data_IF_072002036080
#
_entry.id   IF_072002036080
#
_cell.length_a   1.000
_cell.length_b   1.000
_cell.length_c   1.000
_cell.angle_alpha   90.00
_cell.angle_beta   90.00
_cell.angle_gamma   90.00
#
_symmetry.space_group_name_H-M   'P 1'
#
loop_
_entity.id
_entity.type
_entity.pdbx_description
1 polymer ?
#
# COMPACT_ATOMS: atom_id res chain seq x y z
N UNK A 1 -9.19 -8.40 -1.57
CA UNK A 1 -9.60 -8.90 -0.53
C UNK A 1 -8.97 -9.80 0.93
N UNK A 2 -9.39 -11.22 0.46
CA UNK A 2 -9.05 -12.50 0.95
C UNK A 2 -7.79 -12.65 1.51
N UNK A 3 -7.02 -12.67 0.17
CA UNK A 3 -5.68 -12.42 0.23
C UNK A 3 -5.10 -11.49 1.48
N UNK A 4 -5.43 -10.64 1.60
CA UNK A 4 -4.99 -10.04 2.64
C UNK A 4 -5.56 -10.13 3.98
N UNK A 5 -6.76 -11.38 4.04
CA UNK A 5 -6.78 -11.53 4.86
C UNK A 5 -5.79 -12.72 5.25
N UNK A 6 -5.05 -13.32 4.70
CA UNK A 6 -4.12 -13.93 5.50
C UNK A 6 -2.68 -13.37 6.04
N UNK A 7 -2.50 -12.28 5.08
CA UNK A 7 -1.48 -11.55 5.48
C UNK A 7 -1.45 -10.99 6.38
N UNK A 8 -2.58 -10.37 7.17
CA UNK A 8 -2.92 -9.91 8.78
C UNK A 8 -2.33 -10.43 9.52
N UNK A 9 -2.54 -11.78 9.43
CA UNK A 9 -2.10 -13.00 10.99
C UNK A 9 -0.60 -12.87 10.21
N UNK A 10 -0.28 -13.48 9.17
CA UNK A 10 1.46 -13.67 9.07
C UNK A 10 2.63 -12.03 9.70
N UNK A 11 1.81 -10.79 9.03
CA UNK A 11 2.57 -10.18 9.67
C UNK A 11 2.24 -9.42 11.03
N UNK A 12 1.09 -9.89 11.77
CA UNK A 12 0.61 -9.62 13.40
C UNK A 12 1.62 -10.59 13.36
N UNK A 13 1.84 -11.60 13.45
CA UNK A 13 2.35 -12.87 14.39
C UNK A 13 3.98 -12.44 14.16
N UNK A 14 4.25 -12.19 12.97
CA UNK A 14 5.68 -12.38 13.05
C UNK A 14 6.54 -10.53 13.26
N UNK A 15 5.88 -10.11 13.53
CA UNK A 15 6.34 -8.61 14.01
C UNK A 15 5.95 -8.08 15.27
N UNK A 16 4.71 -8.85 16.09
CA UNK A 16 4.33 -8.54 17.41
C UNK A 16 3.39 -7.04 16.54
N UNK A 17 2.52 -7.12 15.34
CA UNK A 17 2.18 -5.78 14.96
C UNK A 17 1.04 -5.59 15.07
N UNK A 18 0.39 -4.44 15.51
CA UNK A 18 -1.15 -4.30 14.70
C UNK A 18 -1.27 -4.18 13.55
N UNK A 19 -1.83 -5.18 12.63
CA UNK A 19 -2.04 -5.10 11.36
C UNK A 19 -3.99 -4.16 11.07
N UNK A 20 -3.80 -2.88 10.23
CA UNK A 20 -5.26 -2.63 9.51
C UNK A 20 -5.22 -3.11 8.11
N UNK A 21 -6.84 -3.16 8.01
CA UNK A 21 -6.98 -3.67 6.44
C UNK A 21 -7.91 -2.16 6.42
N UNK A 22 -7.80 -1.58 5.57
CA UNK A 22 -8.83 -0.53 5.04
C UNK A 22 -9.15 -0.80 3.67
N UNK A 23 -10.86 -0.68 3.48
CA UNK A 23 -11.11 -0.57 2.15
C UNK A 23 -12.65 0.45 2.38
N UNK A 24 -12.44 1.26 0.98
CA UNK A 24 -13.05 2.11 0.46
C UNK A 24 -14.92 1.61 0.31
N UNK A 25 -15.72 2.51 0.51
CA UNK A 25 -16.84 2.04 0.72
C UNK A 25 -18.06 1.62 -0.75
N UNK A 26 -16.95 1.78 -2.00
CA UNK A 26 -17.71 1.67 -3.25
C UNK A 26 -17.34 0.14 -3.44
N UNK A 27 -15.77 -0.46 -2.81
CA UNK A 27 -15.26 -1.85 -2.69
C UNK A 27 -15.95 -2.52 -1.74
N UNK A 28 -16.26 -2.08 -0.53
CA UNK A 28 -16.72 -2.47 0.78
C UNK A 28 -18.23 -3.20 0.15
N UNK A 29 -18.95 -2.47 -0.55
CA UNK A 29 -20.35 -2.93 -1.58
C UNK A 29 -20.78 -3.69 -2.53
N UNK A 30 -19.57 -3.91 -3.03
CA UNK A 30 -19.45 -4.69 -4.27
C UNK A 30 -19.76 -6.25 -3.95
N UNK A 31 -20.21 -6.73 -5.05
CA UNK A 31 -20.81 -8.44 -4.87
C UNK A 31 -19.23 -9.03 -6.13
N UNK A 32 -18.82 -9.83 -6.01
CA UNK A 32 -17.78 -10.58 -7.20
C UNK A 32 -17.53 -12.22 -6.00
N UNK A 33 -17.68 -12.68 -7.65
CA UNK A 33 -17.31 -13.87 -7.48
C UNK A 33 -15.36 -14.16 -6.41
N UNK A 34 -15.40 -14.76 -5.85
CA UNK A 34 -14.06 -15.06 -4.97
C UNK A 34 -13.22 -16.38 -5.38
N UNK A 35 -12.01 -16.51 -5.51
CA UNK A 35 -12.05 -18.06 -5.31
C UNK A 35 -11.13 -17.48 -3.45
N UNK A 36 -11.29 -18.46 -2.69
CA UNK A 36 -11.16 -18.45 -1.45
C UNK A 36 -9.18 -18.99 -1.57
N UNK A 37 -8.16 -18.90 -0.97
CA UNK A 37 -6.85 -18.61 -1.13
C UNK A 37 -6.88 -20.02 0.19
N UNK A 38 -5.88 -21.33 0.03
CA UNK A 38 -5.56 -22.37 0.84
C UNK A 38 -5.19 -21.49 1.83
N UNK A 39 -6.23 -22.21 2.67
CA UNK A 39 -5.71 -21.81 4.72
C UNK A 39 -3.96 -22.10 4.69
N UNK A 40 -3.59 -20.99 5.17
CA UNK A 40 -1.89 -21.59 5.73
C UNK A 40 -2.21 -21.76 7.08
N UNK A 41 -1.63 -23.07 7.59
CA UNK A 41 -1.56 -23.33 9.31
C UNK A 41 -0.56 -22.64 9.80
N UNK A 42 -0.47 -21.53 10.88
CA UNK A 42 -0.05 -20.82 11.58
C UNK A 42 0.32 -21.71 12.72
N UNK A 43 1.35 -22.24 12.83
CA UNK A 43 1.98 -22.63 13.74
C UNK A 43 2.49 -21.88 14.51
N UNK A 44 1.13 -21.01 16.02
CA UNK A 44 1.71 -20.37 17.05
C UNK A 44 2.71 -20.31 17.73
N UNK A 45 2.98 -22.06 17.84
CA UNK A 45 3.55 -22.31 19.43
C UNK A 45 5.51 -22.00 18.86
N UNK A 46 6.12 -21.78 17.61
CA UNK A 46 7.04 -20.82 17.39
C UNK A 46 7.01 -19.43 17.65
N UNK A 47 6.04 -18.68 18.71
CA UNK A 47 5.76 -17.65 19.06
C UNK A 47 5.81 -17.64 20.57
N UNK A 48 6.76 -17.01 21.46
CA UNK A 48 7.18 -16.97 22.51
C UNK A 48 6.29 -16.19 23.64
N UNK A 49 5.42 -15.05 22.60
CA UNK A 49 4.47 -14.30 23.33
C UNK A 49 3.29 -14.17 23.25
N UNK A 50 2.60 -15.27 22.70
CA UNK A 50 1.17 -15.56 21.84
C UNK A 50 0.72 -16.39 23.72
N UNK A 51 -0.76 -15.82 23.88
CA UNK A 51 -1.30 -16.37 25.48
C UNK A 51 -1.34 -17.35 25.00
N UNK A 52 -0.90 -18.10 26.01
CA UNK A 52 -1.74 -20.01 25.97
C UNK A 52 -2.62 -20.16 27.16
N UNK A 53 -2.75 -19.49 27.58
CA UNK A 53 -3.44 -19.93 29.23
C UNK A 53 -2.20 -20.08 30.59
N UNK A 54 -2.06 -20.76 31.54
CA UNK A 54 -1.59 -20.69 32.42
C UNK A 54 -1.51 -21.92 33.23
N UNK A 55 -0.59 -22.99 33.17
CA UNK A 55 -0.41 -23.94 34.32
C UNK A 55 -0.10 -23.66 35.18
N UNK A 56 -0.62 -24.58 36.43
CA UNK A 56 -0.56 -24.37 37.76
C UNK A 56 1.13 -24.36 38.08
N UNK A 57 1.15 -23.27 38.76
CA UNK A 57 2.86 -23.15 39.47
C UNK A 57 3.46 -22.49 38.58
N UNK A 58 3.17 -21.97 37.50
CA UNK A 58 3.70 -21.13 36.28
C UNK A 58 3.94 -19.89 36.98
N UNK A 59 5.02 -18.90 36.60
CA UNK A 59 5.20 -17.22 36.75
C UNK A 59 3.73 -16.61 36.24
N UNK A 60 2.96 -15.84 36.05
CA UNK A 60 1.95 -14.75 35.44
C UNK A 60 2.96 -13.93 34.68
N UNK A 61 2.64 -13.82 33.22
CA UNK A 61 3.42 -13.49 32.32
C UNK A 61 2.56 -12.19 31.85
N UNK A 62 3.19 -11.55 32.24
CA UNK A 62 2.52 -9.68 32.25
C UNK A 62 2.84 -9.32 30.60
N UNK A 63 1.70 -9.14 29.97
CA UNK A 63 2.32 -8.21 28.22
C UNK A 63 2.11 -6.55 28.50
N UNK A 64 2.42 -6.20 29.74
CA UNK A 64 2.94 -4.81 29.73
C UNK A 64 3.76 -4.40 29.03
N UNK A 65 3.05 -3.01 29.34
CA UNK A 65 4.22 -1.75 27.98
C UNK A 65 5.64 -2.15 28.52
N UNK A 66 6.34 -2.31 27.36
CA UNK A 66 7.95 -2.90 26.99
C UNK A 66 8.66 -1.72 27.62
N UNK A 67 8.38 -0.53 27.50
CA UNK A 67 8.69 0.48 27.95
C UNK A 67 8.90 0.62 29.23
N UNK A 68 8.58 0.33 30.26
CA UNK A 68 8.64 0.19 31.81
C UNK A 68 9.93 -0.90 32.11
N UNK A 69 9.73 -2.13 31.28
CA UNK A 69 10.66 -3.27 31.42
C UNK A 69 12.28 -2.47 31.34
N UNK A 70 12.11 -2.14 29.89
CA UNK A 70 13.88 -1.67 29.39
C UNK A 70 13.90 -0.66 29.14
N UNK A 71 13.40 0.22 29.82
CA UNK A 71 13.37 1.86 29.61
C UNK A 71 13.44 2.75 28.00
N UNK A 72 13.59 3.70 28.19
CA UNK A 72 12.98 4.64 27.01
C UNK A 72 14.44 4.21 25.88
N UNK A 73 15.85 4.40 25.69
CA UNK A 73 16.61 4.72 24.96
C UNK A 73 16.21 3.14 24.58
N UNK A 74 16.74 1.97 25.06
CA UNK A 74 16.38 0.48 24.97
C UNK A 74 15.06 -0.04 23.88
N UNK A 75 14.16 0.90 24.26
CA UNK A 75 12.72 1.20 23.62
C UNK A 75 12.72 1.21 22.70
N UNK A 76 13.06 2.77 22.42
CA UNK A 76 13.10 3.23 21.29
C UNK A 76 13.91 2.74 20.05
N UNK A 77 15.37 2.18 20.36
CA UNK A 77 16.30 1.34 19.56
C UNK A 77 15.27 0.17 19.02
N UNK A 78 14.69 -0.36 19.94
CA UNK A 78 13.90 -1.81 19.68
C UNK A 78 12.99 -1.40 18.78
N UNK A 79 11.74 -0.20 18.82
CA UNK A 79 11.19 0.09 17.78
C UNK A 79 11.61 0.54 16.49
N UNK A 80 12.82 1.41 16.08
CA UNK A 80 13.72 1.55 15.27
C UNK A 80 13.76 0.40 14.37
N UNK A 81 14.17 -0.12 15.11
CA UNK A 81 15.09 -1.78 14.17
C UNK A 81 13.85 -2.49 13.89
N UNK A 82 12.53 -2.36 14.63
CA UNK A 82 11.62 -3.00 14.74
C UNK A 82 11.02 -2.58 12.74
N UNK A 83 10.49 -1.52 12.74
CA UNK A 83 10.11 -0.67 11.70
C UNK A 83 10.88 -0.64 10.51
N UNK A 84 12.07 -0.38 10.28
CA UNK A 84 13.36 -0.67 9.87
C UNK A 84 12.69 -1.70 9.17
N UNK A 85 12.89 -3.03 9.93
CA UNK A 85 12.74 -4.00 9.67
C UNK A 85 10.92 -4.52 8.36
N UNK A 86 10.29 -4.25 8.87
CA UNK A 86 8.70 -4.06 8.40
C UNK A 86 9.02 -3.38 7.08
N UNK A 87 10.07 -2.30 7.07
CA UNK A 87 9.98 -1.45 5.91
C UNK A 87 10.78 -2.03 4.70
N UNK A 88 11.50 -2.60 5.08
CA UNK A 88 12.36 -3.56 4.29
C UNK A 88 11.95 -4.54 3.75
N UNK A 89 11.03 -5.27 4.27
CA UNK A 89 10.11 -6.54 4.12
C UNK A 89 9.17 -6.45 3.41
N UNK A 90 8.20 -5.40 4.00
CA UNK A 90 6.44 -5.67 3.58
C UNK A 90 6.07 -4.47 2.85
N UNK A 91 7.06 -4.04 2.11
CA UNK A 91 6.77 -3.22 0.88
C UNK A 91 5.72 -4.19 -0.18
N UNK A 92 4.51 -3.76 -0.85
CA UNK A 92 3.59 -4.47 -1.21
C UNK A 92 2.91 -3.95 -2.58
N UNK A 93 2.94 -3.99 -3.58
CA UNK A 93 2.69 -3.42 -4.79
C UNK A 93 1.92 -4.38 -6.03
N UNK A 94 1.08 -3.96 -6.55
CA UNK A 94 1.61 -4.10 -8.34
C UNK A 94 1.22 -2.95 -9.59
N UNK A 95 2.01 -3.02 -10.17
CA UNK A 95 2.67 -2.45 -11.41
C UNK A 95 2.10 -3.22 -12.83
N UNK A 96 1.24 -2.21 -13.43
CA UNK A 96 0.26 -2.42 -14.80
C UNK A 96 1.35 -1.38 -15.60
N UNK A 97 2.08 -2.19 -17.09
CA UNK A 97 2.83 -1.49 -17.82
C UNK A 97 3.64 -0.29 -17.45
N UNK A 98 3.85 -0.46 -16.58
CA UNK A 98 5.28 0.84 -15.75
C UNK A 98 6.73 0.24 -16.57
N UNK A 99 6.79 -0.52 -17.99
CA UNK A 99 7.98 -1.03 -17.71
C UNK A 99 8.90 0.35 -19.31
N UNK A 100 8.06 0.79 -19.72
CA UNK A 100 8.01 1.88 -20.94
C UNK A 100 7.05 2.68 -20.60
N UNK A 101 6.10 3.30 -19.35
CA UNK A 101 5.36 4.34 -19.10
C UNK A 101 6.01 5.81 -19.26
N UNK A 102 5.51 6.87 -19.83
CA UNK A 102 6.17 8.18 -19.83
C UNK A 102 5.10 9.02 -18.94
N UNK A 103 4.09 8.74 -18.69
CA UNK A 103 3.34 8.92 -17.17
C UNK A 103 2.94 7.56 -15.99
N UNK A 104 2.80 7.79 -14.98
CA UNK A 104 2.58 6.82 -13.89
C UNK A 104 1.53 6.88 -13.28
N UNK A 105 -0.02 6.31 -13.08
CA UNK A 105 -0.65 6.74 -12.33
C UNK A 105 -0.53 6.23 -11.11
N UNK A 106 -1.00 6.58 -9.59
CA UNK A 106 -0.74 6.32 -8.76
C UNK A 106 -1.73 6.03 -7.84
N UNK A 107 -2.28 4.69 -7.95
CA UNK A 107 -3.61 4.72 -7.40
C UNK A 107 -4.30 3.40 -6.47
N UNK A 108 -4.89 3.78 -5.63
CA UNK A 108 -5.55 2.62 -4.89
C UNK A 108 -6.37 2.52 -4.14
N UNK A 109 -7.60 1.15 -3.84
CA UNK A 109 -9.06 1.13 -3.57
C UNK A 109 -9.81 1.20 -4.86
N UNK A 110 -10.80 1.36 -4.95
CA UNK A 110 -11.94 1.90 -6.36
C UNK A 110 -11.12 2.80 -7.53
N UNK A 111 -10.15 3.63 -6.78
CA UNK A 111 -9.54 4.64 -8.03
C UNK A 111 -8.67 3.87 -8.82
N UNK A 112 -8.15 2.29 -8.29
CA UNK A 112 -6.91 1.98 -8.55
C UNK A 112 -7.83 1.28 -9.64
N UNK A 113 -9.17 0.78 -9.68
CA UNK A 113 -9.45 0.02 -10.82
C UNK A 113 -10.45 1.16 -11.71
N UNK A 114 -10.28 2.00 -11.49
CA UNK A 114 -10.18 3.10 -12.74
C UNK A 114 -9.38 3.74 -12.99
N UNK A 115 -8.35 3.97 -12.58
CA UNK A 115 -7.30 3.67 -13.29
C UNK A 115 -6.75 2.81 -14.42
N UNK A 116 -7.16 1.65 -13.87
CA UNK A 116 -6.71 0.43 -14.98
C UNK A 116 -6.82 0.26 -16.30
N UNK A 117 -8.72 1.20 -15.99
CA UNK A 117 -9.57 1.24 -17.82
C UNK A 117 -8.88 2.19 -17.99
N UNK A 118 -8.09 3.02 -17.39
CA UNK A 118 -8.11 4.25 -18.03
C UNK A 118 -6.26 4.08 -18.63
N UNK A 119 -5.54 3.20 -17.82
CA UNK A 119 -4.29 2.68 -18.93
C UNK A 119 -4.80 2.21 -19.83
N UNK A 120 -5.68 0.99 -19.94
CA UNK A 120 -6.31 0.48 -21.31
C UNK A 120 -6.82 1.27 -22.41
N UNK A 121 -7.34 2.24 -22.30
CA UNK A 121 -7.95 3.30 -23.11
C UNK A 121 -6.54 4.64 -23.79
N UNK A 122 -6.05 4.78 -22.53
CA UNK A 122 -4.50 5.23 -23.63
C UNK A 122 -3.50 4.22 -24.09
N UNK A 123 -3.67 2.82 -23.82
CA UNK A 123 -2.43 2.09 -24.87
C UNK A 123 -3.22 2.05 -26.09
N UNK A 124 -4.68 1.84 -26.37
CA UNK A 124 -5.15 2.17 -27.28
C UNK A 124 -4.82 3.06 -28.23
N UNK A 125 -4.63 4.05 -27.72
CA UNK A 125 -4.19 5.50 -28.40
C UNK A 125 -2.59 5.54 -28.70
N UNK A 126 -1.92 4.42 -28.70
CA UNK A 126 -0.98 4.67 -28.15
C UNK A 126 0.39 5.75 -27.23
N UNK A 127 -0.52 5.54 -26.14
CA UNK A 127 0.11 6.62 -24.88
C UNK A 127 0.47 5.69 -23.85
N UNK A 128 1.74 5.76 -23.88
CA UNK A 128 2.65 5.42 -23.19
C UNK A 128 1.85 5.21 -21.37
N UNK A 129 1.23 5.05 -21.04
CA UNK A 129 0.61 5.35 -19.49
C UNK A 129 0.98 3.68 -18.35
N UNK A 130 1.15 3.81 -17.44
CA UNK A 130 1.13 3.31 -16.41
C UNK A 130 0.74 3.15 -15.23
N UNK A 131 0.22 2.59 -14.42
CA UNK A 131 0.31 2.40 -13.26
C UNK A 131 0.88 1.50 -12.06
N UNK A 132 1.12 2.15 -10.61
CA UNK A 132 1.68 1.67 -9.86
C UNK A 132 0.38 2.01 -8.86
N UNK A 133 0.21 0.26 -8.16
CA UNK A 133 -1.08 0.20 -6.87
C UNK A 133 -0.59 -0.09 -5.71
N UNK A 134 -0.47 1.04 -5.21
CA UNK A 134 0.06 0.79 -3.52
C UNK A 134 -0.56 -0.36 -3.22
N UNK A 135 -0.36 -1.84 -2.47
CA UNK A 135 -0.81 -2.77 -1.30
C UNK A 135 -1.35 -2.43 0.06
N UNK A 136 0.43 -2.32 0.40
CA UNK A 136 0.77 -1.89 1.87
C UNK A 136 0.50 -0.16 1.62
N UNK A 137 0.12 0.93 2.29
CA UNK A 137 0.32 2.07 2.82
C UNK A 137 1.27 2.58 3.82
N UNK A 138 1.26 1.86 4.81
CA UNK A 138 2.57 1.53 5.29
C UNK A 138 3.05 -0.01 5.47
N UNK A 139 4.20 -0.35 5.33
CA UNK A 139 5.38 0.48 5.15
C UNK A 139 4.90 0.94 2.86
N UNK A 140 5.00 2.28 3.27
CA UNK A 140 4.74 2.57 1.90
C UNK A 140 6.04 2.06 0.81
N UNK A 141 5.40 1.88 -0.51
CA UNK A 141 6.25 0.90 -1.52
C UNK A 141 6.96 1.51 -2.39
N UNK A 142 8.04 2.38 -1.85
CA UNK A 142 9.23 2.96 -2.63
C UNK A 142 9.66 2.43 -3.53
N UNK A 143 10.51 1.15 -3.30
CA UNK A 143 11.07 0.49 -4.37
C UNK A 143 9.99 0.11 -5.44
N UNK A 144 8.42 0.34 -5.83
CA UNK A 144 8.17 0.33 -6.84
C UNK A 144 8.59 1.49 -7.39
N UNK A 145 8.92 2.41 -7.06
CA UNK A 145 9.59 3.64 -7.42
C UNK A 145 10.75 3.68 -8.02
N UNK A 146 11.48 3.11 -7.26
CA UNK A 146 12.72 3.31 -7.48
C UNK A 146 13.60 2.00 -8.61
N UNK A 147 11.79 1.21 -9.02
CA UNK A 147 12.13 0.22 -10.07
C UNK A 147 12.10 0.55 -11.71
N UNK A 148 11.50 2.08 -11.87
CA UNK A 148 10.96 2.65 -12.97
C UNK A 148 12.29 3.52 -13.69
N UNK A 149 12.28 3.42 -14.63
CA UNK A 149 13.13 3.84 -16.05
C UNK A 149 12.87 5.28 -15.81
N UNK A 150 14.08 5.83 -16.73
CA UNK A 150 13.90 7.15 -16.82
C UNK A 150 13.36 8.15 -17.69
N UNK A 151 12.76 7.39 -18.31
CA UNK A 151 11.29 7.50 -19.67
C UNK A 151 9.88 8.19 -18.94
N UNK A 152 9.63 7.68 -17.26
CA UNK A 152 9.01 8.49 -16.87
C UNK A 152 9.14 9.65 -16.32
N UNK A 153 8.31 10.72 -17.14
CA UNK A 153 8.24 11.92 -17.11
C UNK A 153 7.62 12.62 -15.26
N UNK A 154 6.19 12.31 -15.29
CA UNK A 154 5.21 12.97 -14.31
C UNK A 154 4.37 11.62 -13.62
N UNK A 155 4.08 11.70 -12.54
CA UNK A 155 2.70 10.93 -12.03
C UNK A 155 1.90 11.41 -12.00
N UNK A 156 0.80 11.30 -11.72
CA UNK A 156 -0.53 11.49 -11.33
C UNK A 156 -1.65 10.55 -10.34
N UNK A 157 -1.57 11.00 -9.24
CA UNK A 157 -2.13 10.42 -7.79
C UNK A 157 -3.66 10.41 -7.93
N UNK A 158 -4.08 9.64 -8.02
CA UNK A 158 -5.87 9.18 -8.06
C UNK A 158 -6.42 8.96 -7.37
N UNK A 159 -6.87 9.41 -6.47
CA UNK A 159 -7.59 8.93 -4.85
C UNK A 159 -9.20 9.75 -4.49
N UNK A 160 -10.38 9.24 -4.11
CA UNK A 160 -11.26 9.92 -3.79
C UNK A 160 -11.20 10.69 -2.41
N UNK A 161 -9.89 11.68 -2.31
CA UNK A 161 -9.71 12.88 -1.38
C UNK A 161 -9.87 13.71 -2.56
N UNK A 162 -10.54 15.16 -2.06
CA UNK A 162 -10.36 16.61 -3.34
C UNK A 162 -9.02 17.09 -2.82
N UNK A 163 -8.16 17.39 -1.67
CA UNK A 163 -7.24 17.74 -0.96
C UNK A 163 -6.09 16.91 -1.63
N UNK A 164 -6.16 15.95 -1.47
CA UNK A 164 -5.12 14.62 -1.50
C UNK A 164 -4.54 14.22 -0.63
N UNK A 165 -4.11 12.89 -0.47
CA UNK A 165 -3.27 12.56 1.54
C UNK A 165 -2.51 11.77 0.46
N UNK A 166 -2.71 10.64 -0.23
CA UNK A 166 -1.30 9.95 -1.11
C UNK A 166 -0.53 10.35 -1.96
N UNK A 167 -0.74 11.91 -2.08
CA UNK A 167 -0.14 12.80 -3.18
C UNK A 167 1.17 13.03 -2.05
N UNK A 168 1.69 12.94 -1.08
CA UNK A 168 2.57 13.58 -0.17
C UNK A 168 3.50 12.17 -0.07
N UNK A 169 3.01 10.99 0.36
CA UNK A 169 3.50 9.62 -0.02
C UNK A 169 4.04 9.58 -1.08
N UNK A 170 3.54 9.75 -2.37
CA UNK A 170 4.17 9.66 -3.78
C UNK A 170 5.48 10.43 -3.45
N UNK A 171 5.22 11.91 -3.37
CA UNK A 171 6.52 12.67 -2.97
C UNK A 171 7.43 12.33 -2.66
N UNK A 172 7.48 11.91 -1.46
CA UNK A 172 8.36 11.22 -0.75
C UNK A 172 9.45 9.76 -1.21
N UNK A 173 8.31 9.05 -1.77
CA UNK A 173 8.86 7.88 -2.34
C UNK A 173 9.89 8.48 -3.64
N UNK A 174 9.24 9.24 -4.31
CA UNK A 174 10.33 9.23 -5.45
C UNK A 174 11.40 10.60 -5.15
N UNK A 175 10.95 10.98 -3.70
CA UNK A 175 12.27 12.20 -3.88
C UNK A 175 12.05 13.24 -4.31
N UNK A 176 11.06 13.77 -5.15
CA UNK A 176 10.51 14.66 -5.35
C UNK A 176 11.32 14.73 -7.01
N UNK A 177 12.01 14.03 -7.55
CA UNK A 177 12.76 14.17 -8.86
C UNK A 177 12.06 14.19 -9.69
N UNK A 178 10.85 14.09 -9.84
CA UNK A 178 9.93 14.15 -10.99
C UNK A 178 8.65 14.81 -10.23
N UNK A 179 7.70 15.92 -10.89
CA UNK A 179 6.48 16.73 -11.16
C UNK A 179 5.70 15.06 -10.42
N UNK A 180 4.59 15.64 -9.82
CA UNK A 180 3.72 14.74 -8.73
C UNK A 180 2.35 15.64 -8.72
N UNK A 181 0.99 15.43 -10.01
CA UNK A 181 -0.01 16.00 -9.53
C UNK A 181 -1.17 15.37 -8.92
N UNK A 182 -2.32 15.82 -8.55
CA UNK A 182 -3.52 15.23 -7.97
C UNK A 182 -4.38 15.12 -8.94
N UNK A 183 -5.21 14.21 -8.58
CA UNK A 183 -6.49 14.16 -9.33
C UNK A 183 -7.32 13.36 -8.74
N UNK A 184 -8.23 14.91 -7.51
CA UNK A 184 -9.11 13.76 -6.84
C UNK A 184 -10.59 14.40 -6.96
N UNK A 185 -11.64 13.33 -6.68
CA UNK A 185 -13.12 13.48 -6.46
C UNK A 185 -13.83 13.65 -5.01
N UNK A 186 -14.63 14.41 -4.66
CA UNK A 186 -15.43 14.26 -3.12
C UNK A 186 -16.68 13.08 -3.41
N UNK A 187 -16.96 12.46 -2.77
CA UNK A 187 -18.23 11.64 -2.93
C UNK A 187 -18.42 10.72 -4.04
N UNK A 188 -17.66 11.08 -5.11
CA UNK A 188 -17.71 10.19 -6.63
C UNK A 188 -16.71 9.09 -6.83
N UNK A 189 -16.90 8.47 -7.63
CA UNK A 189 -15.96 7.48 -8.11
C UNK A 189 -15.12 7.99 -8.84
N UNK A 190 -13.85 8.05 -9.18
CA UNK A 190 -13.03 8.95 -10.43
C UNK A 190 -13.69 7.95 -11.81
N UNK A 191 -13.48 8.96 -12.86
CA UNK A 191 -13.52 8.87 -14.08
C UNK A 191 -12.70 8.58 -14.82
N UNK A 192 -12.75 7.56 -15.70
CA UNK A 192 -11.31 6.78 -16.30
C UNK A 192 -11.29 7.92 -17.72
N UNK A 193 -12.07 8.55 -18.18
CA UNK A 193 -12.05 9.81 -19.39
C UNK A 193 -11.28 10.94 -18.76
N UNK A 194 -11.58 11.37 -17.55
CA UNK A 194 -11.17 12.30 -17.08
C UNK A 194 -9.71 12.35 -16.28
N UNK A 195 -9.58 10.87 -16.10
CA UNK A 195 -7.68 10.53 -16.13
C UNK A 195 -7.12 10.69 -17.43
N UNK A 196 -7.67 10.29 -18.30
CA UNK A 196 -6.76 9.97 -19.46
C UNK A 196 -6.86 11.42 -20.22
N UNK A 197 -7.94 12.68 -19.90
CA UNK A 197 -7.83 13.84 -20.14
C UNK A 197 -6.27 14.66 -19.84
N UNK A 198 -6.35 14.40 -17.82
CA UNK A 198 -5.34 14.72 -17.85
C UNK A 198 -3.93 14.34 -18.01
N UNK A 199 -4.13 12.91 -18.25
CA UNK A 199 -3.09 12.64 -18.69
C UNK A 199 -2.47 13.11 -19.63
N UNK A 200 -3.09 13.46 -20.93
CA UNK A 200 -2.92 14.21 -22.10
C UNK A 200 -2.47 15.44 -21.95
N UNK A 201 -3.00 16.41 -20.68
CA UNK A 201 -2.53 17.59 -20.48
C UNK A 201 -1.25 17.95 -20.08
N UNK A 202 -0.80 16.80 -18.97
CA UNK A 202 0.45 16.67 -18.38
C UNK A 202 1.59 16.09 -19.67
N UNK A 203 1.38 15.10 -20.63
CA UNK A 203 2.22 14.92 -21.44
C UNK A 203 2.52 15.72 -22.46
N UNK A 204 1.80 17.08 -22.73
CA UNK A 204 2.09 18.23 -23.57
C UNK A 204 2.98 19.08 -22.38
N UNK A 205 2.67 19.09 -21.40
CA UNK A 205 3.79 19.69 -20.37
C UNK A 205 4.87 19.44 -19.78
N UNK A 206 5.09 18.13 -19.95
CA UNK A 206 5.82 17.54 -19.22
C UNK A 206 6.91 16.46 -20.48
#
# INVERSE_FOLDING_TARGET
>A
MYSLGTLIFYVHYRYRHPVIVGSDAAIGQMVEPVELPEMHEHNIDQYDWVIRGRKKGEARREIANVYYSIGADEYMTYLRDKYAKIEAEEQRWESVQTEDAEIVLVAYGISSRVSKEAVKMARREGIKLGLIRPITLWPYPKKAFDALGEQVKAYLVVEMSILGQMVDDVVLATGNRRPVESYGEFANVPDSKVILERVREMLKKY
#
